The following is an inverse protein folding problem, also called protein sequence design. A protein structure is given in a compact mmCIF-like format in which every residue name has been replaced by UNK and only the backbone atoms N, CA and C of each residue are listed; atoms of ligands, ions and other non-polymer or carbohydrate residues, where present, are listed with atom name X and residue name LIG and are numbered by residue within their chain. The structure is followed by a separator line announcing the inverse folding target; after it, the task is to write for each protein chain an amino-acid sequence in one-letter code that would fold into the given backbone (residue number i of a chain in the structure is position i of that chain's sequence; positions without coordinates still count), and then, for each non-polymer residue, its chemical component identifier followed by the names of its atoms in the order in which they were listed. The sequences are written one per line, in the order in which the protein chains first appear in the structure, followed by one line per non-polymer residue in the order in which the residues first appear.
data_IF_008255205048
#
_entry.id   IF_008255205048
#
_cell.length_a   1.000
_cell.length_b   1.000
_cell.length_c   1.000
_cell.angle_alpha   90.00
_cell.angle_beta   90.00
_cell.angle_gamma   90.00
#
_symmetry.space_group_name_H-M   'P 1'
#
loop_
_entity.id
_entity.type
_entity.pdbx_description
1 polymer ?
#
# COMPACT_ATOMS: atom_id res chain seq x y z
N UNK A 1 -24.93 -2.05 18.83
CA UNK A 1 -24.70 -2.18 17.12
C UNK A 1 -25.47 -2.66 16.51
N UNK A 2 -26.29 -2.46 15.25
CA UNK A 2 -26.84 -3.47 13.81
C UNK A 2 -26.27 -4.48 13.55
N UNK A 3 -24.67 -3.71 13.30
CA UNK A 3 -24.05 -4.58 12.51
C UNK A 3 -22.43 -4.92 13.10
N UNK A 4 -21.58 -5.73 13.26
CA UNK A 4 -20.51 -6.02 13.23
C UNK A 4 -19.61 -6.89 12.28
N UNK A 5 -18.57 -6.66 11.79
CA UNK A 5 -18.08 -7.56 10.56
C UNK A 5 -16.31 -7.62 11.58
N UNK A 6 -15.68 -8.90 10.75
CA UNK A 6 -14.46 -9.17 10.83
C UNK A 6 -13.57 -9.31 9.38
N UNK A 7 -12.97 -8.17 9.25
CA UNK A 7 -12.43 -8.27 7.52
C UNK A 7 -10.72 -8.52 7.84
N UNK A 8 -10.33 -9.43 8.85
CA UNK A 8 -8.83 -9.59 9.24
C UNK A 8 -8.36 -11.08 8.87
N UNK A 9 -9.58 -12.08 8.88
CA UNK A 9 -9.42 -13.30 9.00
C UNK A 9 -9.08 -13.97 10.23
N UNK A 10 -8.80 -13.11 10.79
CA UNK A 10 -7.89 -13.54 12.20
C UNK A 10 -9.24 -14.10 13.53
N UNK A 11 -8.34 -14.87 14.17
CA UNK A 11 -9.17 -15.14 15.29
C UNK A 11 -9.90 -14.24 16.32
N UNK A 12 -8.73 -12.77 16.57
CA UNK A 12 -9.13 -12.35 17.52
C UNK A 12 -9.83 -11.20 16.72
N UNK A 13 -9.98 -10.96 16.00
CA UNK A 13 -11.14 -10.03 15.08
C UNK A 13 -12.61 -11.04 15.29
N UNK A 14 -12.39 -12.03 15.17
CA UNK A 14 -14.14 -12.78 15.02
C UNK A 14 -14.40 -12.95 16.55
N UNK A 15 -13.39 -12.51 17.68
CA UNK A 15 -14.10 -12.36 19.12
C UNK A 15 -14.13 -11.26 19.46
N UNK A 16 -13.84 -9.82 18.62
CA UNK A 16 -14.38 -8.80 19.04
C UNK A 16 -15.78 -8.80 18.38
N UNK A 17 -15.97 -9.11 17.22
CA UNK A 17 -17.22 -9.24 16.90
C UNK A 17 -17.99 -10.32 17.49
N UNK A 18 -17.81 -11.59 17.87
CA UNK A 18 -18.99 -12.11 18.75
C UNK A 18 -19.16 -11.41 20.14
N UNK A 19 -18.31 -10.74 20.98
CA UNK A 19 -18.43 -10.15 21.75
C UNK A 19 -19.19 -9.20 22.04
N UNK A 20 -19.72 -8.27 20.46
CA UNK A 20 -19.81 -6.83 20.09
C UNK A 20 -21.69 -6.91 20.90
N UNK A 21 -22.19 -8.29 20.73
CA UNK A 21 -23.54 -8.15 20.49
C UNK A 21 -24.12 -7.88 20.09
N UNK A 22 -23.89 -7.18 18.60
CA UNK A 22 -24.50 -6.84 17.23
C UNK A 22 -25.42 -7.88 16.37
N UNK A 23 -26.49 -7.56 16.35
CA UNK A 23 -27.78 -8.49 16.03
C UNK A 23 -27.16 -8.98 14.08
N UNK A 24 -26.63 -8.68 13.88
CA UNK A 24 -25.65 -9.12 12.29
C UNK A 24 -24.11 -9.21 12.80
N UNK A 25 -23.72 -10.72 12.75
CA UNK A 25 -22.05 -10.83 12.98
C UNK A 25 -21.41 -11.46 11.92
N UNK A 26 -20.60 -10.91 11.37
CA UNK A 26 -20.58 -11.59 10.09
C UNK A 26 -18.94 -11.29 10.40
N UNK A 27 -18.27 -13.10 9.54
CA UNK A 27 -16.56 -13.15 9.61
C UNK A 27 -16.62 -13.66 8.54
N UNK A 28 -15.39 -13.20 7.70
CA UNK A 28 -14.65 -14.34 6.43
C UNK A 28 -14.83 -15.82 6.83
N UNK A 29 -15.15 -16.38 5.72
CA UNK A 29 -14.50 -17.56 5.98
C UNK A 29 -13.45 -18.28 5.52
N UNK A 30 -12.75 -18.85 6.26
CA UNK A 30 -11.49 -19.99 5.86
C UNK A 30 -11.79 -21.37 6.09
N UNK A 31 -11.14 -21.73 4.99
CA UNK A 31 -11.27 -23.81 5.14
C UNK A 31 -11.42 -24.16 6.41
N UNK A 32 -10.34 -23.34 7.76
CA UNK A 32 -9.83 -23.51 8.81
C UNK A 32 -11.17 -22.78 10.02
N UNK A 33 -12.41 -22.22 9.52
CA UNK A 33 -12.81 -21.36 9.92
C UNK A 33 -14.62 -21.93 10.32
N UNK A 34 -14.56 -23.22 9.40
CA UNK A 34 -15.73 -23.75 9.54
C UNK A 34 -15.92 -24.54 10.89
N UNK A 35 -15.16 -24.62 12.30
CA UNK A 35 -15.74 -25.23 13.18
C UNK A 35 -17.13 -24.72 13.86
N UNK A 36 -17.83 -25.57 13.67
CA UNK A 36 -18.93 -25.72 14.91
C UNK A 36 -19.40 -24.16 15.62
N UNK A 37 -18.01 -24.14 16.72
CA UNK A 37 -17.69 -23.44 17.42
C UNK A 37 -18.11 -22.12 17.31
N UNK A 38 -17.53 -21.61 15.67
CA UNK A 38 -17.65 -19.90 15.61
C UNK A 38 -19.08 -19.62 15.09
N UNK A 39 -19.69 -20.77 14.76
CA UNK A 39 -21.52 -20.69 14.76
C UNK A 39 -22.23 -20.00 16.30
N UNK A 40 -21.39 -20.45 16.88
CA UNK A 40 -21.75 -19.77 18.66
C UNK A 40 -22.61 -18.29 18.64
N UNK A 41 -20.70 -17.78 18.11
CA UNK A 41 -20.94 -16.60 18.47
C UNK A 41 -21.17 -15.15 17.04
N UNK A 42 -20.83 -15.97 15.67
CA UNK A 42 -21.25 -15.65 14.22
C UNK A 42 -22.03 -15.57 13.73
N UNK A 43 -22.90 -15.63 13.55
CA UNK A 43 -24.50 -16.11 12.71
C UNK A 43 -24.38 -15.45 11.24
N UNK A 44 -23.22 -15.30 10.59
CA UNK A 44 -23.11 -15.22 9.37
C UNK A 44 -21.49 -15.30 8.85
N UNK A 45 -21.44 -16.31 7.57
CA UNK A 45 -20.21 -16.89 7.20
C UNK A 45 -20.54 -17.02 5.69
N UNK A 46 -20.03 -16.16 5.20
CA UNK A 46 -20.40 -16.47 3.49
C UNK A 46 -19.48 -17.55 3.15
N UNK A 47 -19.81 -17.87 1.55
CA UNK A 47 -19.03 -19.11 1.48
C UNK A 47 -17.38 -18.59 1.38
N UNK A 48 -16.34 -19.86 1.22
CA UNK A 48 -15.06 -19.52 1.42
C UNK A 48 -14.71 -19.08 0.03
N UNK A 49 -13.83 -17.82 0.12
CA UNK A 49 -13.60 -16.97 -1.15
C UNK A 49 -12.46 -18.17 -2.05
N UNK A 50 -13.23 -17.49 -3.23
CA UNK A 50 -12.47 -18.52 -4.27
C UNK A 50 -11.29 -17.97 -4.75
N UNK A 51 -10.69 -16.62 -4.19
CA UNK A 51 -9.10 -16.32 -4.95
C UNK A 51 -10.04 -14.73 -5.32
N UNK A 52 -8.94 -13.72 -5.81
CA UNK A 52 -8.95 -12.47 -6.14
C UNK A 52 -8.44 -11.49 -5.01
N UNK A 53 -8.95 -10.40 -5.59
CA UNK A 53 -8.73 -9.04 -4.80
C UNK A 53 -9.44 -9.12 -3.68
N UNK A 54 -8.31 -8.69 -2.31
CA UNK A 54 -9.22 -8.19 -0.82
C UNK A 54 -10.40 -7.32 -0.92
N UNK A 55 -10.02 -6.49 -1.58
CA UNK A 55 -11.63 -5.32 -1.94
C UNK A 55 -12.92 -6.19 -2.10
N UNK A 56 -12.28 -6.96 -3.35
CA UNK A 56 -13.55 -8.38 -3.03
C UNK A 56 -14.11 -8.76 -2.44
N UNK A 57 -13.23 -9.86 -1.73
CA UNK A 57 -13.35 -10.12 -0.53
C UNK A 57 -14.47 -9.58 0.63
N UNK A 58 -14.02 -8.29 0.90
CA UNK A 58 -14.23 -7.80 2.15
C UNK A 58 -15.74 -7.18 1.39
N UNK A 59 -15.92 -6.62 0.29
CA UNK A 59 -17.54 -6.21 -0.46
C UNK A 59 -18.22 -7.38 -0.25
N UNK A 60 -17.79 -8.58 -0.64
CA UNK A 60 -18.66 -9.74 -0.69
C UNK A 60 -19.03 -9.85 0.65
N UNK A 61 -18.35 -10.01 1.95
CA UNK A 61 -18.82 -10.26 2.99
C UNK A 61 -20.02 -9.04 3.82
N UNK A 62 -19.60 -7.83 3.32
CA UNK A 62 -20.72 -6.65 4.13
C UNK A 62 -21.63 -6.62 3.00
N UNK A 63 -21.81 -7.04 1.87
CA UNK A 63 -23.10 -6.77 1.14
C UNK A 63 -23.91 -7.65 1.23
N UNK A 64 -23.28 -8.93 1.88
CA UNK A 64 -24.43 -10.23 2.41
C UNK A 64 -25.08 -9.58 3.75
N UNK A 65 -24.29 -9.19 4.43
CA UNK A 65 -24.87 -8.67 5.77
C UNK A 65 -25.71 -7.32 5.21
N UNK A 66 -25.68 -6.06 5.18
CA UNK A 66 -25.79 -5.06 4.86
C UNK A 66 -27.00 -4.41 3.44
N UNK A 67 -27.11 -5.63 2.47
CA UNK A 67 -27.52 -5.92 1.34
C UNK A 67 -26.95 -4.90 0.34
N UNK A 68 -25.82 -3.84 0.37
CA UNK A 68 -25.21 -3.54 -0.87
C UNK A 68 -25.60 -3.84 -1.88
N UNK A 69 -26.07 -2.70 -2.73
CA UNK A 69 -26.28 -3.58 -4.49
C UNK A 69 -25.27 -2.38 -4.91
N UNK A 70 -24.90 -3.27 -6.23
CA UNK A 70 -24.04 -2.40 -7.06
C UNK A 70 -22.69 -2.85 -7.64
N UNK A 71 -21.84 -2.38 -8.41
CA UNK A 71 -20.42 -2.51 -8.72
C UNK A 71 -19.65 -2.28 -7.32
N UNK A 72 -18.78 -3.32 -7.12
CA UNK A 72 -17.52 -2.55 -6.04
C UNK A 72 -16.90 -1.26 -6.29
N UNK A 73 -16.54 -0.45 -5.52
CA UNK A 73 -16.53 1.06 -5.82
C UNK A 73 -14.82 1.28 -6.26
N UNK A 74 -14.40 1.99 -6.78
CA UNK A 74 -13.04 2.37 -6.82
C UNK A 74 -13.00 2.68 -5.14
N UNK A 75 -11.53 2.64 -5.08
CA UNK A 75 -10.56 3.39 -3.73
C UNK A 75 -11.03 4.83 -3.75
N UNK A 76 -11.46 5.72 -2.88
CA UNK A 76 -10.93 7.16 -3.17
C UNK A 76 -10.67 7.48 -1.35
N UNK A 77 -9.92 7.88 -1.13
CA UNK A 77 -9.45 9.09 0.17
C UNK A 77 -10.44 9.99 0.04
N UNK A 78 -11.50 10.35 0.98
CA UNK A 78 -12.60 11.37 0.73
C UNK A 78 -12.26 12.43 0.50
N UNK A 79 -12.77 13.58 1.19
CA UNK A 79 -12.64 14.95 0.38
C UNK A 79 -12.51 15.68 2.65
N UNK A 80 -11.29 14.76 3.00
CA UNK A 80 -10.98 15.31 3.85
C UNK A 80 -10.42 16.84 3.53
N UNK A 81 -10.63 17.92 4.17
CA UNK A 81 -9.94 19.13 3.99
C UNK A 81 -8.57 18.94 4.19
N UNK A 82 -8.05 18.92 2.66
CA UNK A 82 -6.56 18.16 3.10
C UNK A 82 -5.63 19.07 2.85
N UNK A 83 -5.21 19.95 4.35
CA UNK A 83 -4.47 20.77 4.60
C UNK A 83 -2.88 20.51 3.60
N UNK A 84 -2.39 21.02 2.99
CA UNK A 84 -0.61 20.96 2.52
C UNK A 84 0.25 20.90 3.31
N UNK A 85 0.96 20.19 3.66
CA UNK A 85 1.98 20.40 4.48
C UNK A 85 2.57 21.67 3.92
N UNK A 86 2.98 22.66 5.10
CA UNK A 86 3.75 23.84 4.71
C UNK A 86 5.20 23.80 3.85
N UNK A 87 6.25 22.33 3.54
CA UNK A 87 7.02 22.37 3.11
C UNK A 87 6.83 22.38 1.35
N UNK A 88 5.66 21.61 1.53
CA UNK A 88 5.00 21.22 0.07
C UNK A 88 4.07 22.22 -0.77
N UNK A 89 3.61 23.57 -0.02
CA UNK A 89 2.83 24.21 -0.84
C UNK A 89 3.08 24.83 -2.24
N UNK A 90 4.52 24.89 -2.25
CA UNK A 90 4.83 25.83 -3.24
C UNK A 90 5.62 24.69 -4.46
N UNK A 91 5.44 23.41 -3.64
CA UNK A 91 5.70 22.21 -4.68
C UNK A 91 5.03 21.95 -5.84
N UNK A 92 5.33 21.82 -7.25
CA UNK A 92 4.43 21.18 -8.08
C UNK A 92 5.25 20.93 -8.91
N UNK A 93 6.57 20.11 -8.72
CA UNK A 93 7.17 18.79 -9.73
C UNK A 93 8.09 18.48 -8.98
N UNK A 94 7.33 17.30 -8.39
CA UNK A 94 7.98 16.19 -7.20
C UNK A 94 7.46 14.87 -7.70
N UNK A 95 8.39 14.10 -7.12
CA UNK A 95 8.07 12.47 -7.05
C UNK A 95 7.85 11.88 -5.44
N UNK A 96 7.27 11.22 -5.57
CA UNK A 96 6.98 10.54 -3.49
C UNK A 96 7.56 9.44 -3.59
N UNK A 97 8.45 8.91 -3.05
CA UNK A 97 9.22 7.54 -2.70
C UNK A 97 9.09 7.33 -1.36
N UNK A 98 8.24 5.99 -1.44
CA UNK A 98 8.25 5.33 0.44
C UNK A 98 8.52 4.39 0.73
N UNK A 99 9.99 4.52 1.16
CA UNK A 99 10.83 3.03 1.36
C UNK A 99 10.31 2.73 2.71
N UNK A 100 9.73 2.98 3.52
CA UNK A 100 9.39 2.78 5.10
C UNK A 100 8.65 1.38 5.01
N UNK A 101 8.97 0.03 5.80
CA UNK A 101 8.17 -0.69 6.08
C UNK A 101 8.58 -1.40 7.54
N UNK A 102 7.18 -1.69 8.21
CA UNK A 102 7.48 -1.95 9.62
C UNK A 102 8.29 -3.63 9.43
N UNK A 103 7.75 -4.09 8.08
CA UNK A 103 8.50 -5.68 7.76
C UNK A 103 9.86 -5.20 6.98
N UNK A 104 11.27 -5.86 8.03
CA UNK A 104 12.19 -5.67 7.30
C UNK A 104 12.81 -6.70 6.27
N UNK A 105 11.98 -7.63 6.03
CA UNK A 105 11.90 -7.99 5.09
C UNK A 105 11.12 -7.94 3.73
N UNK A 106 10.68 -6.61 3.57
CA UNK A 106 10.01 -6.49 2.36
C UNK A 106 10.68 -4.63 1.93
N UNK A 107 11.68 -4.45 3.14
CA UNK A 107 12.98 -3.30 2.78
C UNK A 107 13.38 -3.48 1.60
N UNK A 108 13.43 -2.63 0.57
CA UNK A 108 14.14 -2.38 -0.62
C UNK A 108 15.79 -2.13 -0.25
N UNK A 109 17.13 -2.47 -0.75
CA UNK A 109 18.10 -2.00 0.28
C UNK A 109 18.57 -0.38 -0.29
N UNK A 110 19.16 0.23 0.75
CA UNK A 110 19.47 1.90 0.80
C UNK A 110 20.13 2.25 -0.37
N UNK A 111 21.36 1.42 -0.89
CA UNK A 111 22.34 1.81 -1.93
C UNK A 111 21.10 1.78 -3.11
N UNK A 112 20.05 1.05 -3.23
CA UNK A 112 19.11 1.22 -4.29
C UNK A 112 17.96 2.17 -4.32
N UNK A 113 17.59 2.72 -3.20
CA UNK A 113 17.24 3.98 -3.19
C UNK A 113 17.87 4.93 -3.26
N UNK A 114 19.17 4.44 -2.65
CA UNK A 114 19.90 6.20 -3.41
C UNK A 114 20.02 6.57 -4.87
N UNK A 115 20.51 5.17 -5.58
CA UNK A 115 20.66 4.91 -6.82
C UNK A 115 18.99 6.11 -7.52
N UNK A 116 18.38 5.01 -7.15
CA UNK A 116 17.04 5.71 -7.74
C UNK A 116 16.70 6.69 -7.22
N UNK A 117 17.28 7.62 -6.09
CA UNK A 117 16.42 9.02 -5.63
C UNK A 117 17.58 9.93 -6.79
N UNK A 118 18.58 9.70 -6.96
CA UNK A 118 20.05 10.33 -7.15
C UNK A 118 19.22 10.28 -9.23
N UNK A 119 18.48 9.30 -10.04
CA UNK A 119 18.04 9.26 -11.05
C UNK A 119 17.10 10.22 -10.97
N UNK A 120 16.16 10.25 -10.37
CA UNK A 120 14.34 10.88 -10.19
C UNK A 120 14.97 12.27 -9.83
N UNK A 121 15.48 12.75 -9.51
CA UNK A 121 16.25 14.06 -9.28
C UNK A 121 16.85 14.98 -10.72
N UNK A 122 17.31 13.82 -11.60
CA UNK A 122 17.20 14.19 -13.15
C UNK A 122 16.05 14.57 -14.18
N UNK A 123 15.12 14.29 -13.45
CA UNK A 123 13.86 13.78 -14.40
C UNK A 123 12.68 14.55 -13.53
N UNK A 124 12.74 14.82 -12.44
CA UNK A 124 11.82 15.96 -11.71
C UNK A 124 12.85 17.20 -11.13
N UNK A 125 11.82 17.96 -10.30
CA UNK A 125 12.45 19.49 -9.72
C UNK A 125 12.81 18.96 -8.08
N UNK A 126 11.91 18.09 -7.80
CA UNK A 126 11.95 17.48 -6.33
C UNK A 126 11.56 16.49 -5.87
N UNK A 127 12.52 15.71 -5.06
CA UNK A 127 11.79 14.08 -4.61
C UNK A 127 11.76 14.58 -3.07
N UNK A 128 10.36 13.99 -3.07
CA UNK A 128 10.00 13.65 -1.36
C UNK A 128 9.99 12.73 -0.81
N UNK A 129 10.59 12.32 0.16
CA UNK A 129 11.08 10.86 0.98
C UNK A 129 10.09 11.06 2.28
N UNK A 130 8.65 10.14 1.73
CA UNK A 130 7.65 9.62 3.04
C UNK A 130 8.24 8.44 3.52
N UNK A 131 7.56 8.43 4.81
CA UNK A 131 7.74 7.10 6.02
C UNK A 131 6.66 7.18 6.80
N UNK A 132 6.49 6.04 7.50
CA UNK A 132 5.58 5.75 8.89
C UNK A 132 6.54 6.36 10.08
N UNK A 133 5.22 6.54 10.79
CA UNK A 133 6.16 7.46 12.13
C UNK A 133 6.92 6.01 13.30
N UNK A 134 6.99 4.93 12.92
CA UNK A 134 8.15 4.09 13.84
C UNK A 134 9.78 4.94 13.64
N UNK A 135 10.24 4.99 14.68
CA UNK A 135 11.45 5.07 14.71
C UNK A 135 12.36 4.58 13.64
N UNK A 136 12.95 3.72 13.63
CA UNK A 136 13.11 2.77 12.33
C UNK A 136 12.88 2.96 10.75
N UNK A 137 12.04 3.40 10.96
CA UNK A 137 11.54 3.94 8.94
C UNK A 137 11.83 5.41 9.29
N UNK A 138 11.54 6.20 10.16
CA UNK A 138 12.23 7.48 10.36
C UNK A 138 14.17 7.73 10.35
N UNK A 139 14.51 6.58 10.88
CA UNK A 139 16.34 6.63 10.64
C UNK A 139 16.17 6.28 9.50
N UNK A 140 15.80 5.40 9.17
CA UNK A 140 15.54 4.67 7.23
C UNK A 140 15.63 6.02 6.23
N UNK A 141 14.38 6.36 6.83
CA UNK A 141 14.26 7.74 5.55
C UNK A 141 15.56 9.06 5.86
N UNK A 142 15.54 9.29 7.45
CA UNK A 142 16.93 9.88 6.75
C UNK A 142 18.75 9.90 6.73
N UNK A 143 18.86 9.00 6.33
CA UNK A 143 19.79 7.79 6.04
C UNK A 143 19.62 8.44 4.50
N UNK A 144 18.86 8.06 4.16
CA UNK A 144 18.70 8.17 3.10
C UNK A 144 18.82 9.73 2.13
N UNK A 145 17.59 10.80 2.82
CA UNK A 145 17.69 12.26 2.81
C UNK A 145 19.24 12.37 2.82
N UNK A 146 20.11 12.54 3.70
CA UNK A 146 21.57 12.97 4.17
C UNK A 146 22.29 12.27 3.13
N UNK A 147 22.00 10.63 2.45
CA UNK A 147 22.72 9.94 1.51
C UNK A 147 22.57 11.07 0.06
N UNK A 148 21.51 11.03 -0.39
CA UNK A 148 21.02 11.88 -1.36
C UNK A 148 21.69 13.62 -1.41
N UNK A 149 21.73 13.97 -0.53
CA UNK A 149 22.91 15.17 -0.13
C UNK A 149 22.13 16.29 -1.05
N UNK A 150 20.97 16.89 -1.53
CA UNK A 150 20.08 17.51 -2.18
C UNK A 150 19.05 18.09 -1.43
N UNK A 151 19.28 19.73 -1.73
CA UNK A 151 18.17 20.73 -1.18
C UNK A 151 16.92 20.49 -1.89
N UNK A 152 17.24 19.64 -2.95
CA UNK A 152 15.66 19.15 -3.95
C UNK A 152 14.88 18.48 -3.15
N UNK A 153 15.39 17.81 -1.89
CA UNK A 153 14.65 16.56 -1.64
C UNK A 153 14.19 17.10 -0.38
N UNK A 154 12.80 16.46 -0.05
CA UNK A 154 12.19 17.18 1.34
C UNK A 154 11.47 16.10 1.97
N UNK A 155 11.90 16.21 2.96
CA UNK A 155 11.74 14.38 3.82
C UNK A 155 10.60 14.96 5.11
N UNK A 156 9.71 14.00 5.11
CA UNK A 156 7.82 13.93 5.61
C UNK A 156 8.45 13.83 7.20
N UNK A 157 9.58 13.11 7.55
CA UNK A 157 9.99 12.25 8.68
C UNK A 157 8.60 11.52 9.33
N UNK A 158 8.10 11.11 8.75
CA UNK A 158 7.13 10.49 9.46
C UNK A 158 5.76 10.97 10.41
N UNK A 159 5.94 12.28 10.07
CA UNK A 159 5.02 13.41 10.64
C UNK A 159 3.87 13.77 9.89
N UNK A 160 4.29 13.54 8.31
CA UNK A 160 2.33 13.62 7.96
C UNK A 160 1.17 13.17 8.63
N UNK A 161 0.13 13.39 8.64
CA UNK A 161 -1.14 12.80 8.75
C UNK A 161 -1.41 11.82 7.34
N UNK A 162 -2.38 10.87 7.75
CA UNK A 162 -2.88 10.21 6.10
C UNK A 162 -3.48 11.30 5.27
N UNK A 163 -4.56 12.70 5.94
CA UNK A 163 -4.35 13.45 4.88
C UNK A 163 -3.74 14.44 4.13
N UNK A 164 -2.81 14.87 4.72
CA UNK A 164 -1.37 15.12 4.32
C UNK A 164 -0.82 14.65 3.48
N UNK A 165 -0.41 13.25 3.54
CA UNK A 165 0.10 12.83 2.28
C UNK A 165 -0.79 12.06 1.15
N UNK A 166 -2.04 12.36 1.23
CA UNK A 166 -3.06 12.12 0.39
C UNK A 166 -2.72 13.26 -0.39
N UNK A 167 -3.08 14.63 0.00
CA UNK A 167 -2.44 15.50 -0.65
C UNK A 167 -1.77 15.87 -1.54
N UNK A 168 -0.40 15.29 -1.07
CA UNK A 168 0.54 15.66 -1.67
C UNK A 168 0.71 14.44 -2.94
N UNK A 169 0.04 13.06 -2.54
CA UNK A 169 0.05 12.29 -3.79
C UNK A 169 -0.81 12.18 -4.82
N UNK A 170 -1.76 13.13 -4.66
CA UNK A 170 -2.57 14.02 -5.62
C UNK A 170 -2.06 14.70 -6.67
N UNK A 171 -1.27 15.52 -5.73
CA UNK A 171 -0.36 16.19 -6.89
C UNK A 171 1.07 15.51 -7.20
N UNK A 172 1.54 14.84 -6.73
CA UNK A 172 2.87 14.05 -7.44
C UNK A 172 2.29 13.35 -8.69
N UNK A 173 3.60 13.48 -9.35
CA UNK A 173 3.78 13.06 -10.73
C UNK A 173 3.95 11.69 -10.99
N UNK A 174 4.19 10.88 -10.09
CA UNK A 174 4.70 9.26 -9.55
C UNK A 174 4.56 9.38 -7.78
N UNK A 175 4.50 7.78 -7.65
CA UNK A 175 4.82 7.33 -6.27
C UNK A 175 5.37 5.97 -6.47
N UNK A 176 6.72 5.76 -6.20
CA UNK A 176 7.32 4.90 -5.65
C UNK A 176 7.69 4.32 -4.53
N UNK A 177 6.86 3.13 -4.42
CA UNK A 177 7.09 2.73 -2.70
C UNK A 177 6.81 0.97 -2.95
N UNK A 178 6.95 0.04 -1.57
CA UNK A 178 7.10 -1.20 -1.50
C UNK A 178 5.36 -1.34 -1.08
N UNK A 179 5.12 -2.96 -0.91
CA UNK A 179 3.70 -3.39 -0.73
C UNK A 179 3.82 -2.80 1.00
N UNK A 180 2.89 -2.37 1.02
CA UNK A 180 3.03 -0.80 2.61
C UNK A 180 1.49 -0.26 2.35
N UNK A 181 0.88 0.51 3.34
CA UNK A 181 -0.38 0.96 3.48
C UNK A 181 -0.50 2.66 2.61
N UNK A 182 0.82 2.59 2.27
CA UNK A 182 0.95 3.60 1.70
C UNK A 182 0.97 3.69 0.41
N UNK A 183 1.10 2.60 -0.39
CA UNK A 183 1.22 1.88 -1.74
C UNK A 183 -0.75 2.38 -2.15
N UNK A 184 -1.56 2.15 -0.84
CA UNK A 184 -3.10 1.57 -1.23
C UNK A 184 -3.48 3.17 -1.26
N UNK A 185 -2.75 3.85 -0.37
CA UNK A 185 -3.67 5.31 -0.25
C UNK A 185 -3.51 6.28 -1.27
N UNK A 186 -1.77 5.71 -2.19
CA UNK A 186 -1.54 6.13 -3.51
C UNK A 186 -2.59 6.02 -4.68
N UNK A 187 -2.87 4.39 -4.37
CA UNK A 187 -4.21 4.16 -5.07
C UNK A 187 -5.47 5.05 -4.99
N UNK A 188 -5.65 5.31 -4.07
CA UNK A 188 -6.93 6.01 -3.49
C UNK A 188 -7.30 7.44 -3.88
N UNK A 189 -5.81 7.42 -4.00
CA UNK A 189 -5.55 9.22 -4.78
C UNK A 189 -5.64 9.40 -5.96
N UNK A 190 -5.33 8.34 -6.88
CA UNK A 190 -5.06 7.64 -8.37
C UNK A 190 -3.65 8.70 -8.80
N UNK A 191 -2.90 8.42 -7.81
CA UNK A 191 -1.13 8.71 -8.44
C UNK A 191 -1.05 7.46 -9.16
N UNK A 192 -0.48 8.07 -10.34
CA UNK A 192 0.75 6.76 -10.90
C UNK A 192 1.77 6.14 -10.13
N UNK A 193 1.47 4.44 -9.90
CA UNK A 193 2.46 3.72 -9.00
C UNK A 193 3.34 2.99 -9.45
N UNK A 194 4.15 3.21 -9.57
CA UNK A 194 5.32 1.92 -9.28
C UNK A 194 5.79 1.21 -7.81
N UNK A 195 5.27 -0.12 -8.00
CA UNK A 195 5.40 -0.58 -6.44
C UNK A 195 6.47 -1.67 -6.74
N UNK A 196 7.05 -2.44 -5.58
CA UNK A 196 8.02 -3.27 -5.57
C UNK A 196 7.28 -4.51 -4.70
N UNK A 197 7.31 -5.45 -4.83
CA UNK A 197 6.33 -6.67 -3.73
C UNK A 197 7.53 -7.67 -3.68
N UNK A 198 7.73 -8.34 -2.38
CA UNK A 198 8.57 -9.67 -2.08
C UNK A 198 7.55 -11.22 -2.52
N UNK A 199 7.60 -11.38 -1.72
CA UNK A 199 6.64 -12.69 -0.75
C UNK A 199 5.07 -12.22 -1.05
N UNK A 200 4.51 -11.28 -1.13
CA UNK A 200 3.17 -10.98 -1.01
C UNK A 200 2.03 -11.98 -2.44
N UNK A 201 1.00 -12.31 -2.28
CA UNK A 201 0.16 -12.45 -3.08
C UNK A 201 -0.30 -11.13 -3.56
N UNK A 202 -0.36 -11.15 -5.15
CA UNK A 202 -0.67 -9.91 -5.98
C UNK A 202 -1.86 -9.79 -6.13
N UNK A 203 -2.18 -10.73 -6.42
CA UNK A 203 -3.81 -10.70 -6.90
C UNK A 203 -5.10 -10.33 -5.91
N UNK A 204 -4.06 -11.01 -4.61
CA UNK A 204 -5.10 -9.82 -2.82
C UNK A 204 -4.70 -8.75 -2.61
N UNK A 205 -3.38 -8.36 -3.13
CA UNK A 205 -2.86 -7.12 -2.40
C UNK A 205 -2.46 -5.92 -3.43
N UNK A 206 -2.55 -6.23 -4.59
CA UNK A 206 -2.16 -5.05 -5.65
C UNK A 206 -3.13 -3.99 -5.39
N UNK A 207 -2.40 -2.98 -5.78
CA UNK A 207 -3.33 -1.32 -5.30
C UNK A 207 -4.90 -1.75 -6.31
N UNK A 208 -5.85 -1.79 -5.88
CA UNK A 208 -7.09 -1.72 -6.68
C UNK A 208 -7.08 -0.82 -7.50
N UNK A 209 -7.55 -1.32 -9.03
CA UNK A 209 -7.90 -0.49 -9.90
C UNK A 209 -7.67 0.70 -9.92
N UNK A 210 -6.13 0.51 -10.07
CA UNK A 210 -5.67 1.95 -9.79
C UNK A 210 -4.13 1.44 -11.03
N UNK A 211 -3.76 3.07 -11.49
CA UNK A 211 -2.58 3.22 -12.82
C UNK A 211 -1.39 2.79 -11.70
N UNK A 212 -1.04 1.59 -12.27
CA UNK A 212 0.22 1.02 -11.79
C UNK A 212 1.18 0.59 -12.32
N UNK A 213 2.59 -0.02 -11.97
CA UNK A 213 3.29 -1.35 -12.88
C UNK A 213 4.14 -1.61 -11.33
N UNK A 214 3.68 -2.97 -11.42
CA UNK A 214 4.22 -3.53 -10.49
C UNK A 214 5.20 -4.12 -10.38
N UNK A 215 6.00 -4.39 -9.48
CA UNK A 215 7.69 -5.25 -9.86
C UNK A 215 7.69 -6.35 -9.22
N UNK A 216 7.33 -7.43 -9.57
CA UNK A 216 6.78 -8.92 -8.70
C UNK A 216 7.69 -9.56 -9.12
N UNK A 217 8.34 -10.75 -8.16
CA UNK A 217 8.82 -12.03 -8.38
C UNK A 217 8.54 -13.05 -9.57
N UNK A 218 7.40 -12.84 -9.48
CA UNK A 218 6.63 -13.95 -10.65
C UNK A 218 7.12 -13.43 -11.70
N UNK A 219 7.51 -12.27 -11.80
CA UNK A 219 7.72 -11.59 -13.34
C UNK A 219 9.52 -12.63 -13.80
N UNK A 220 10.07 -13.32 -12.56
CA UNK A 220 11.65 -13.79 -13.16
C UNK A 220 11.94 -15.26 -12.28
N UNK A 221 10.85 -15.64 -11.72
CA UNK A 221 10.88 -16.66 -10.61
C UNK A 221 9.35 -17.23 -11.71
N UNK A 222 9.72 -18.79 -11.60
CA UNK A 222 8.69 -19.48 -12.71
C UNK A 222 7.34 -20.01 -11.83
N UNK A 223 7.90 -20.28 -10.51
CA UNK A 223 6.12 -20.90 -9.66
C UNK A 223 6.13 -20.22 -8.33
N UNK A 224 5.32 -19.79 -7.44
CA UNK A 224 4.46 -19.81 -6.42
C UNK A 224 5.81 -20.20 -5.03
N UNK A 225 5.74 -21.35 -5.77
CA UNK A 225 6.95 -22.06 -4.72
C UNK A 225 8.38 -21.50 -4.64
N UNK A 226 8.93 -21.43 -5.56
CA UNK A 226 10.07 -20.76 -5.62
C UNK A 226 10.09 -19.30 -5.48
N UNK A 227 9.32 -18.32 -5.77
CA UNK A 227 9.05 -17.28 -4.67
C UNK A 227 9.18 -17.52 -3.13
N UNK A 228 8.48 -18.21 -2.90
CA UNK A 228 8.46 -18.51 -1.10
C UNK A 228 9.81 -19.22 -0.67
N UNK A 229 10.35 -19.94 -1.51
CA UNK A 229 11.85 -20.51 -1.36
C UNK A 229 13.00 -19.84 -0.99
N UNK A 230 12.74 -18.61 -1.65
CA UNK A 230 14.12 -17.41 -2.36
C UNK A 230 13.48 -16.74 -1.01
N UNK A 231 14.93 -16.59 -0.35
CA UNK A 231 14.59 -15.07 0.92
C UNK A 231 14.52 -13.64 -0.01
N UNK A 232 13.67 -13.22 0.90
CA UNK A 232 12.97 -12.04 0.55
C UNK A 232 13.69 -10.93 0.14
N UNK A 233 15.07 -10.78 0.92
CA UNK A 233 16.07 -9.93 1.09
C UNK A 233 16.53 -10.29 -0.71
N UNK A 234 16.67 -11.31 -1.32
CA UNK A 234 17.05 -11.78 -2.80
C UNK A 234 16.19 -11.32 -3.96
N UNK A 235 15.28 -11.03 -3.34
CA UNK A 235 14.08 -11.07 -4.09
C UNK A 235 14.15 -9.53 -4.26
N UNK A 236 13.94 -8.69 -3.12
CA UNK A 236 14.08 -6.91 -2.98
C UNK A 236 15.24 -6.84 -3.60
N UNK A 237 16.68 -7.27 -3.80
CA UNK A 237 17.54 -7.01 -4.26
C UNK A 237 17.64 -7.35 -5.68
N UNK A 238 16.92 -8.35 -6.65
CA UNK A 238 16.78 -8.57 -7.62
C UNK A 238 15.93 -7.40 -8.67
N UNK A 239 15.27 -6.47 -7.72
CA UNK A 239 14.44 -5.33 -8.35
C UNK A 239 15.56 -3.94 -8.27
N UNK A 240 16.13 -4.22 -9.62
CA UNK A 240 17.61 -3.12 -9.75
C UNK A 240 16.63 -1.67 -9.59
N UNK A 241 17.63 -0.73 -9.37
CA UNK A 241 17.34 1.01 -9.40
C UNK A 241 17.09 1.42 -11.01
N UNK A 242 17.72 0.50 -12.28
CA UNK A 242 17.14 0.78 -13.78
C UNK A 242 15.78 -0.21 -13.96
N UNK A 243 15.45 -0.99 -13.36
CA UNK A 243 14.22 -1.64 -13.56
C UNK A 243 12.95 -0.82 -13.08
N UNK A 244 13.32 -0.38 -11.86
CA UNK A 244 12.25 0.50 -11.30
C UNK A 244 12.13 2.00 -11.97
N UNK A 245 13.07 2.82 -12.36
CA UNK A 245 13.48 3.91 -12.80
C UNK A 245 12.41 3.62 -14.54
N UNK A 246 13.00 2.85 -14.85
CA UNK A 246 11.95 2.68 -16.05
C UNK A 246 10.75 2.50 -16.14
N UNK A 247 10.03 1.56 -14.77
CA UNK A 247 8.50 1.44 -14.57
C UNK A 247 8.07 3.13 -14.57
N UNK A 248 9.26 3.84 -13.56
CA UNK A 248 8.64 5.14 -13.59
C UNK A 248 8.86 6.22 -14.63
N UNK A 249 9.20 5.97 -15.57
CA UNK A 249 9.56 6.62 -17.05
C UNK A 249 8.30 6.42 -17.96
N UNK A 250 7.52 5.15 -17.37
CA UNK A 250 6.70 4.81 -18.55
C UNK A 250 5.08 5.46 -17.56
N UNK A 251 5.35 5.58 -16.24
CA UNK A 251 4.26 5.64 -14.99
C UNK A 251 3.98 7.82 -15.12
N UNK A 252 4.88 8.63 -15.70
CA UNK A 252 5.13 9.60 -14.36
C UNK A 252 4.55 10.61 -15.85
N UNK A 253 3.91 11.33 -14.88
CA UNK A 253 2.88 12.22 -14.90
C UNK A 253 3.88 13.86 -15.89
N UNK A 254 3.53 14.99 -16.58
CA UNK A 254 3.49 15.94 -16.66
C UNK A 254 3.72 16.65 -15.00
N UNK A 255 4.53 17.46 -15.42
CA UNK A 255 4.06 18.58 -13.46
C UNK A 255 3.13 18.42 -13.50
N UNK A 256 2.18 18.75 -12.40
CA UNK A 256 1.01 19.41 -12.04
C UNK A 256 1.08 20.92 -12.26
N UNK A 257 -0.15 21.71 -13.19
CA UNK A 257 0.00 23.22 -13.31
C UNK A 257 -1.28 23.63 -12.95
N UNK A 258 -1.13 24.61 -12.00
CA UNK A 258 -2.51 25.38 -11.19
C UNK A 258 -3.06 25.95 -12.26
#
# INVERSE_FOLDING_TARGET
FDYAFDLTDGDRGRWMVGLSRANKRGASSTRKSHSKWWGIWLNHFPPPWGGGHRVEKDYQLTSELISLNGDIPNLSFGEVATTMPSAMCDLNDYVIIHPGSRWKKKRWPLKHWLKLGENLLQTSNNLVVSCGPEDGERKFARTLVSGLNSSRVVNADGRWSWAELAACLRRSRAYVGIDTAATHLAAACQCPIVAMYSYTIVDQWKPWRSDCTLLHPMQWLGSREEVLSTPPEEIMEAHTPQKVMAAVMERIRPPYRY
#
